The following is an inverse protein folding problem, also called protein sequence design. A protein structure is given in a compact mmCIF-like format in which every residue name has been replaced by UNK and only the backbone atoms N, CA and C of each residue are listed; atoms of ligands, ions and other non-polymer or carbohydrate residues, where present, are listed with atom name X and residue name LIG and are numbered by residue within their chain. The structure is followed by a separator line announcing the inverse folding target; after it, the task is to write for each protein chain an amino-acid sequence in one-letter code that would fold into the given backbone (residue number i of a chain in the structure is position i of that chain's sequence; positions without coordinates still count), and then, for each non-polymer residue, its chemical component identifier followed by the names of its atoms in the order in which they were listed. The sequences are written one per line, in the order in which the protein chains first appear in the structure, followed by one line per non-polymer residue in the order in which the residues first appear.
data_IF_781868724812
#
_entry.id   IF_781868724812
#
_cell.length_a   1.000
_cell.length_b   1.000
_cell.length_c   1.000
_cell.angle_alpha   90.00
_cell.angle_beta   90.00
_cell.angle_gamma   90.00
#
_symmetry.space_group_name_H-M   'P 1'
#
loop_
_entity.id
_entity.type
_entity.pdbx_description
1 polymer ?
#
# COMPACT_ATOMS: atom_id res chain seq x y z
N UNK A 1 -2.95 30.69 -14.69
CA UNK A 1 -2.34 29.60 -13.80
C UNK A 1 -1.06 29.37 -14.00
N UNK A 2 -0.28 29.92 -12.86
CA UNK A 2 1.25 29.09 -13.27
C UNK A 2 1.48 27.79 -12.73
N UNK A 3 1.93 26.56 -13.41
CA UNK A 3 2.48 25.66 -12.40
C UNK A 3 3.26 25.54 -12.29
N UNK A 4 3.57 25.87 -11.02
CA UNK A 4 4.61 25.68 -9.95
C UNK A 4 5.33 24.17 -9.74
N UNK A 5 4.84 23.55 -10.20
CA UNK A 5 5.72 22.18 -10.05
C UNK A 5 6.44 21.79 -11.57
N UNK A 6 6.08 22.14 -12.21
CA UNK A 6 6.36 21.98 -13.92
C UNK A 6 7.79 23.42 -14.20
N UNK A 7 7.51 24.76 -12.99
CA UNK A 7 8.55 25.43 -13.64
C UNK A 7 9.70 25.42 -12.47
N UNK A 8 9.91 24.39 -11.50
CA UNK A 8 10.57 24.29 -10.53
C UNK A 8 11.37 22.61 -11.17
N UNK A 9 12.60 23.11 -10.95
CA UNK A 9 13.59 21.70 -11.74
C UNK A 9 13.86 20.46 -10.62
N UNK A 10 13.53 21.44 -9.44
CA UNK A 10 13.98 20.07 -8.08
C UNK A 10 12.47 19.42 -8.29
N UNK A 11 11.05 20.05 -8.32
CA UNK A 11 9.85 19.18 -8.46
C UNK A 11 10.02 18.10 -9.70
N UNK A 12 10.51 18.75 -11.15
CA UNK A 12 10.41 18.29 -12.15
C UNK A 12 11.47 16.88 -12.09
N UNK A 13 12.48 16.65 -11.46
CA UNK A 13 13.29 15.59 -11.23
C UNK A 13 12.61 14.76 -10.17
N UNK A 14 12.00 14.69 -9.65
CA UNK A 14 11.32 14.39 -8.29
C UNK A 14 10.01 13.58 -9.26
N UNK A 15 9.26 14.91 -9.82
CA UNK A 15 8.30 13.76 -10.88
C UNK A 15 8.57 12.60 -11.71
N UNK A 16 9.66 12.99 -12.25
CA UNK A 16 10.41 11.94 -13.37
C UNK A 16 10.89 10.61 -12.49
N UNK A 17 11.43 10.77 -11.46
CA UNK A 17 11.99 9.65 -10.60
C UNK A 17 11.45 8.41 -9.83
N UNK A 18 10.23 9.63 -9.64
CA UNK A 18 8.71 9.00 -8.86
C UNK A 18 8.30 8.16 -10.06
N UNK A 19 8.15 8.21 -11.36
CA UNK A 19 6.99 8.21 -12.31
C UNK A 19 5.63 8.62 -12.10
N UNK A 20 5.53 9.91 -11.37
CA UNK A 20 4.51 10.25 -10.93
C UNK A 20 3.66 10.57 -12.10
N UNK A 21 2.42 10.53 -12.25
CA UNK A 21 1.33 10.66 -13.39
C UNK A 21 1.27 12.13 -12.62
N UNK A 22 1.36 12.98 -13.41
CA UNK A 22 0.99 14.57 -13.00
C UNK A 22 -0.47 14.68 -13.00
N UNK A 23 -1.83 13.90 -12.16
CA UNK A 23 -2.75 14.55 -11.30
C UNK A 23 -2.19 14.08 -9.84
N UNK A 24 -3.46 14.78 -8.92
CA UNK A 24 -3.43 15.09 -7.06
C UNK A 24 -2.90 13.71 -6.98
N UNK A 25 -1.84 13.52 -5.82
CA UNK A 25 -1.69 12.37 -5.13
C UNK A 25 -3.30 11.51 -4.60
N UNK A 26 -3.08 10.05 -4.87
CA UNK A 26 -4.42 9.61 -3.86
C UNK A 26 -4.10 9.38 -2.61
N UNK A 27 -5.02 9.80 -1.83
CA UNK A 27 -5.36 9.55 -0.34
C UNK A 27 -5.29 8.45 -0.16
N UNK A 28 -3.95 8.17 0.77
CA UNK A 28 -3.10 7.11 1.21
C UNK A 28 -4.66 6.39 2.46
N UNK A 29 -5.29 5.48 2.47
CA UNK A 29 -5.97 4.36 3.82
C UNK A 29 -5.50 4.78 4.99
N UNK A 30 -6.02 5.39 5.98
CA UNK A 30 -5.49 5.44 7.33
C UNK A 30 -6.39 4.53 7.83
N UNK A 31 -5.40 4.14 9.00
CA UNK A 31 -6.31 3.19 10.30
C UNK A 31 -7.36 4.59 10.15
N UNK A 32 -8.84 4.12 10.82
CA UNK A 32 -9.75 5.13 11.29
C UNK A 32 -10.02 5.18 12.96
N UNK A 33 -9.08 4.21 13.54
CA UNK A 33 -9.40 4.03 15.03
C UNK A 33 -7.84 3.30 15.79
N UNK A 34 -8.01 2.66 16.46
CA UNK A 34 -7.44 1.84 17.05
C UNK A 34 -7.08 0.03 16.28
N UNK A 35 -6.37 -0.68 16.39
CA UNK A 35 -6.31 -1.67 15.91
C UNK A 35 -7.35 -2.99 16.32
N UNK A 36 -8.10 -2.81 15.35
CA UNK A 36 -8.87 -3.83 15.20
C UNK A 36 -9.03 -5.50 15.56
N UNK A 37 -9.88 -6.30 16.01
CA UNK A 37 -9.55 -7.63 15.80
C UNK A 37 -9.07 -8.28 14.79
N UNK A 38 -9.90 -7.86 13.94
CA UNK A 38 -10.01 -8.57 12.10
C UNK A 38 -10.03 -7.34 11.49
N UNK A 39 -8.21 -6.88 11.57
CA UNK A 39 -8.20 -5.67 10.43
C UNK A 39 -8.48 -5.86 9.07
N UNK A 40 -8.42 -7.58 8.58
CA UNK A 40 -8.36 -7.43 6.71
C UNK A 40 -9.64 -8.12 6.98
N UNK A 41 -10.96 -8.13 7.37
CA UNK A 41 -12.11 -8.65 7.27
C UNK A 41 -12.84 -8.49 6.20
N UNK A 42 -12.76 -7.59 5.94
CA UNK A 42 -13.41 -6.41 4.22
C UNK A 42 -12.37 -6.61 3.31
N UNK A 43 -11.00 -6.86 3.53
CA UNK A 43 -10.24 -6.86 2.56
C UNK A 43 -9.88 -8.25 1.67
N UNK A 44 -9.78 -7.80 0.38
CA UNK A 44 -9.61 -9.07 -0.85
C UNK A 44 -7.87 -9.50 -0.45
N UNK A 45 -7.79 -10.23 0.23
CA UNK A 45 -6.33 -10.39 0.24
C UNK A 45 -5.59 -11.72 -0.79
N UNK A 46 -4.57 -11.44 -1.54
CA UNK A 46 -3.72 -12.47 -2.43
C UNK A 46 -2.53 -12.98 -1.85
N UNK A 47 -1.95 -14.33 -1.42
CA UNK A 47 -0.43 -14.73 -0.69
C UNK A 47 -0.21 -15.65 -2.06
N UNK A 48 1.16 -15.12 -2.33
CA UNK A 48 2.04 -15.65 -2.59
C UNK A 48 3.24 -16.54 -2.19
N UNK A 49 3.28 -17.59 -2.44
CA UNK A 49 4.69 -18.44 -2.04
C UNK A 49 5.46 -19.14 -2.63
N UNK A 50 6.65 -18.77 -2.80
CA UNK A 50 8.02 -19.99 -3.36
C UNK A 50 7.63 -20.90 -3.04
N UNK A 51 8.11 -22.25 -3.36
CA UNK A 51 7.77 -23.74 -2.82
C UNK A 51 8.80 -23.94 -1.27
N UNK A 52 8.07 -24.52 -0.45
CA UNK A 52 8.42 -24.33 1.33
C UNK A 52 9.01 -23.55 1.83
N UNK A 53 8.30 -22.09 1.48
CA UNK A 53 8.41 -20.89 2.23
C UNK A 53 8.88 -21.35 3.65
N UNK A 54 9.62 -21.02 4.43
CA UNK A 54 9.60 -21.41 6.08
C UNK A 54 8.08 -20.54 6.78
N UNK A 55 7.98 -19.80 6.15
CA UNK A 55 6.85 -18.69 7.01
C UNK A 55 5.42 -19.03 6.12
N UNK A 56 5.40 -20.16 5.52
CA UNK A 56 4.29 -20.27 5.59
C UNK A 56 2.79 -20.67 6.11
N UNK A 57 3.07 -21.42 6.68
CA UNK A 57 1.73 -21.80 7.88
C UNK A 57 2.12 -20.43 8.91
N UNK A 58 3.02 -19.69 9.65
CA UNK A 58 3.32 -18.30 10.02
C UNK A 58 2.32 -17.19 9.47
N UNK A 59 2.01 -17.31 8.29
CA UNK A 59 1.55 -16.11 7.62
C UNK A 59 0.33 -16.84 7.43
N UNK A 60 -0.28 -18.23 7.12
CA UNK A 60 -1.55 -18.70 7.14
C UNK A 60 -2.37 -18.34 8.51
N UNK A 61 -1.53 -18.72 9.36
CA UNK A 61 -2.07 -18.17 10.69
C UNK A 61 -2.21 -16.97 10.77
N UNK A 62 -1.22 -16.00 10.78
CA UNK A 62 -1.52 -14.84 10.77
C UNK A 62 -2.60 -14.32 9.99
N UNK A 63 -2.76 -14.29 8.94
CA UNK A 63 -4.08 -13.94 7.84
C UNK A 63 -4.78 -14.16 8.49
N UNK A 64 -5.31 -15.51 8.80
CA UNK A 64 -6.46 -15.88 9.12
C UNK A 64 -7.26 -15.43 10.29
N UNK A 65 -6.19 -14.99 11.26
CA UNK A 65 -6.86 -14.50 12.81
C UNK A 65 -6.60 -13.10 12.37
N UNK A 66 -6.44 -12.13 11.29
CA UNK A 66 -6.67 -10.94 11.26
C UNK A 66 -7.86 -10.99 10.41
N UNK A 67 -8.73 -11.85 10.03
CA UNK A 67 -9.66 -12.08 9.43
C UNK A 67 -9.66 -12.26 7.56
N UNK A 68 -8.65 -12.47 7.06
CA UNK A 68 -8.54 -12.78 5.80
C UNK A 68 -9.27 -14.27 5.32
N UNK A 69 -9.59 -14.42 4.80
CA UNK A 69 -10.59 -15.32 4.26
C UNK A 69 -9.99 -15.97 2.20
#
# INVERSE_FOLDING_TARGET
MTDFLLENDAARRLIQTLGLPVPVPMRLRRADGPVQERPLHDDTVVVGQFAHGPLADVLARALTSAGAS
#
